data_IF_556129132856
#
_entry.id   IF_556129132856
#
_cell.length_a   1.000
_cell.length_b   1.000
_cell.length_c   1.000
_cell.angle_alpha   90.00
_cell.angle_beta   90.00
_cell.angle_gamma   90.00
#
_symmetry.space_group_name_H-M   'P 1'
#
loop_
_entity.id
_entity.type
_entity.pdbx_description
1 polymer ?
#
# COMPACT_ATOMS: atom_id res chain seq x y z
N UNK A 1 8.08 25.02 -8.97
CA UNK A 1 7.82 24.71 -8.67
C UNK A 1 7.68 23.79 -7.63
N UNK A 2 7.71 24.03 -7.52
CA UNK A 2 7.09 23.53 -6.72
C UNK A 2 6.28 23.11 -6.37
N UNK A 3 5.70 22.67 -6.42
CA UNK A 3 4.67 22.68 -5.96
C UNK A 3 4.16 21.48 -5.13
N UNK A 4 3.31 21.45 -4.81
CA UNK A 4 3.33 20.52 -3.44
C UNK A 4 2.86 19.56 -3.85
N UNK A 5 4.13 18.94 -3.64
CA UNK A 5 3.80 17.52 -3.64
C UNK A 5 3.12 16.86 -2.41
N UNK A 6 3.11 17.28 -1.81
CA UNK A 6 2.33 17.07 -0.19
C UNK A 6 1.52 15.82 -0.20
N UNK A 7 0.82 15.84 -1.55
CA UNK A 7 -0.66 15.31 -1.81
C UNK A 7 -0.09 13.89 -1.95
N UNK A 8 0.86 13.85 -1.99
CA UNK A 8 1.64 12.58 -2.57
C UNK A 8 1.97 11.21 -1.32
N UNK A 9 1.33 11.67 -0.31
CA UNK A 9 2.41 10.82 0.58
C UNK A 9 0.98 10.72 1.94
N UNK A 10 0.36 9.46 1.90
CA UNK A 10 -0.41 9.28 2.65
C UNK A 10 0.12 8.43 4.54
N UNK A 11 -0.55 9.05 5.14
CA UNK A 11 0.11 8.34 6.83
C UNK A 11 -0.93 7.04 6.54
N UNK A 12 -0.09 6.29 7.56
CA UNK A 12 -0.65 5.34 8.16
C UNK A 12 -0.19 4.93 9.69
N UNK A 13 -1.03 3.58 10.38
CA UNK A 13 -1.04 3.55 11.54
C UNK A 13 -1.20 1.84 11.49
N UNK A 14 0.25 1.29 11.81
CA UNK A 14 0.71 -0.17 11.43
C UNK A 14 -0.66 -0.74 12.85
N UNK A 15 -1.19 -1.84 12.48
CA UNK A 15 -1.98 -1.96 13.37
C UNK A 15 -1.30 -2.60 15.05
N UNK A 16 -0.30 -3.79 14.79
CA UNK A 16 0.85 -3.92 15.83
C UNK A 16 2.07 -3.10 16.11
N UNK A 17 2.56 -2.84 14.69
CA UNK A 17 3.85 -1.82 15.03
C UNK A 17 5.39 -2.73 14.60
N UNK A 18 6.49 -2.20 14.26
CA UNK A 18 7.64 -2.67 13.72
C UNK A 18 8.25 -2.53 14.93
N UNK A 19 8.93 -3.35 15.70
CA UNK A 19 10.29 -3.63 17.05
C UNK A 19 11.14 -3.43 15.98
N UNK A 20 12.46 -1.80 16.43
CA UNK A 20 13.74 -2.41 15.66
C UNK A 20 14.54 -2.70 16.94
N UNK A 21 15.88 -3.00 16.25
CA UNK A 21 17.03 -3.83 17.18
C UNK A 21 16.83 -3.37 18.47
N UNK A 22 16.52 -2.37 18.67
CA UNK A 22 16.93 -1.59 20.16
C UNK A 22 15.48 -1.38 21.25
N UNK A 23 14.41 -2.02 20.44
CA UNK A 23 13.03 -2.15 20.92
C UNK A 23 11.93 -1.54 21.06
N UNK A 24 12.20 -0.70 20.30
CA UNK A 24 11.57 0.69 20.67
C UNK A 24 10.44 0.28 18.91
N UNK A 25 8.82 0.83 19.66
CA UNK A 25 8.02 0.31 18.50
C UNK A 25 7.70 1.43 17.58
N UNK A 26 7.50 1.25 16.48
CA UNK A 26 7.54 1.97 15.74
C UNK A 26 6.02 1.79 14.89
N UNK A 27 4.88 2.74 14.85
CA UNK A 27 3.43 2.71 14.54
C UNK A 27 3.25 2.84 13.52
N UNK A 28 3.67 4.44 12.95
CA UNK A 28 3.19 5.19 12.23
C UNK A 28 3.99 5.99 11.10
N UNK A 29 3.47 5.64 10.52
CA UNK A 29 4.39 6.12 9.07
C UNK A 29 3.97 6.71 7.90
N UNK A 30 4.44 6.91 7.15
CA UNK A 30 3.85 7.30 5.30
C UNK A 30 4.35 6.27 4.27
N UNK A 31 3.43 6.72 3.65
CA UNK A 31 3.74 5.87 2.15
C UNK A 31 3.45 6.77 0.94
N UNK A 32 4.11 6.97 -0.07
CA UNK A 32 3.78 8.27 -1.06
C UNK A 32 3.47 7.30 -2.33
N UNK A 33 2.97 7.71 -3.07
CA UNK A 33 2.14 7.47 -4.41
C UNK A 33 3.30 6.67 -4.86
N UNK A 34 3.09 5.39 -5.71
CA UNK A 34 4.08 4.46 -6.64
C UNK A 34 4.05 5.17 -7.79
N UNK A 35 4.63 5.42 -8.41
CA UNK A 35 4.75 6.13 -10.41
C UNK A 35 5.40 4.31 -10.58
N UNK A 36 4.66 4.86 -12.31
CA UNK A 36 4.87 3.47 -13.28
C UNK A 36 6.35 2.88 -12.86
N UNK A 37 7.26 3.76 -12.50
CA UNK A 37 9.01 3.15 -12.83
C UNK A 37 8.55 2.04 -11.20
N UNK A 38 8.48 2.08 -10.38
CA UNK A 38 8.12 1.42 -9.63
C UNK A 38 7.78 0.05 -9.03
N UNK A 39 6.97 0.48 -10.13
CA UNK A 39 6.12 -1.19 -10.30
C UNK A 39 6.67 -2.23 -11.22
N UNK A 40 7.47 -1.03 -12.36
CA UNK A 40 8.49 -2.08 -13.45
C UNK A 40 9.49 -2.40 -13.18
N UNK A 41 10.42 -1.76 -12.42
CA UNK A 41 11.74 -2.22 -11.96
C UNK A 41 11.98 -3.37 -11.25
N UNK A 42 11.05 -3.45 -10.41
CA UNK A 42 11.31 -4.51 -9.33
C UNK A 42 11.18 -5.93 -10.07
N UNK A 43 10.51 -5.98 -11.35
CA UNK A 43 10.23 -6.92 -11.91
C UNK A 43 11.37 -7.33 -12.73
N UNK A 44 12.27 -6.50 -13.07
CA UNK A 44 13.37 -7.34 -13.11
C UNK A 44 14.47 -7.85 -12.32
N UNK A 45 13.88 -8.17 -10.73
CA UNK A 45 14.64 -8.90 -9.82
C UNK A 45 14.45 -10.13 -10.09
N UNK A 46 15.64 -11.23 -9.63
CA UNK A 46 15.31 -12.39 -9.23
C UNK A 46 14.71 -12.72 -8.74
N UNK A 47 14.30 -12.38 -7.77
CA UNK A 47 13.74 -13.06 -6.30
C UNK A 47 12.15 -13.04 -6.66
N UNK A 48 12.00 -11.73 -7.65
CA UNK A 48 10.69 -11.49 -8.10
C UNK A 48 10.11 -12.59 -8.92
N UNK A 49 10.96 -13.10 -9.82
CA UNK A 49 11.25 -14.08 -10.78
C UNK A 49 10.59 -15.33 -9.92
N UNK A 50 11.22 -15.84 -9.22
CA UNK A 50 11.27 -16.89 -8.33
C UNK A 50 9.94 -17.29 -7.63
N UNK A 51 9.80 -16.16 -6.91
CA UNK A 51 8.48 -15.94 -6.03
C UNK A 51 7.89 -14.48 -6.16
N UNK A 52 6.37 -14.23 -6.81
CA UNK A 52 5.84 -13.03 -6.90
C UNK A 52 5.69 -12.38 -6.00
N UNK A 53 5.61 -13.06 -4.81
CA UNK A 53 5.27 -12.62 -3.93
C UNK A 53 5.80 -11.59 -2.88
N UNK A 54 7.09 -11.66 -3.41
CA UNK A 54 8.22 -10.93 -2.77
C UNK A 54 8.14 -8.99 -4.02
N UNK A 55 7.52 -9.15 -5.09
CA UNK A 55 6.81 -7.96 -5.48
C UNK A 55 6.53 -7.58 -4.55
N UNK A 56 5.36 -7.56 -3.99
CA UNK A 56 5.07 -6.80 -2.79
C UNK A 56 5.74 -5.74 -1.73
N UNK A 57 6.86 -6.85 -1.26
CA UNK A 57 8.11 -6.73 -0.60
C UNK A 57 8.76 -4.90 -0.65
N UNK A 58 9.03 -5.17 -2.38
CA UNK A 58 10.19 -4.77 -2.95
C UNK A 58 8.80 -2.94 -3.38
N UNK A 59 7.74 -3.31 -3.23
CA UNK A 59 6.87 -2.30 -4.06
C UNK A 59 6.88 -1.18 -2.39
N UNK A 60 6.77 -2.19 -1.28
CA UNK A 60 6.30 -1.39 -0.43
C UNK A 60 7.90 -0.48 0.52
N UNK A 61 8.92 -1.24 0.03
CA UNK A 61 10.39 -0.98 0.75
C UNK A 61 10.26 0.25 -0.45
N UNK A 62 10.00 0.54 -1.34
CA UNK A 62 9.97 1.67 -2.49
C UNK A 62 8.85 2.95 -1.87
N UNK A 63 7.79 2.47 -1.77
CA UNK A 63 6.75 3.28 -1.56
C UNK A 63 6.28 4.17 0.06
N UNK A 64 6.68 3.00 0.77
CA UNK A 64 6.87 3.55 2.61
C UNK A 64 8.31 4.64 2.70
N UNK A 65 7.84 5.66 3.11
CA UNK A 65 9.11 6.74 3.05
C UNK A 65 9.15 6.87 4.66
N UNK A 66 8.71 6.36 5.61
CA UNK A 66 8.80 6.44 7.18
C UNK A 66 8.17 5.21 7.58
N UNK A 67 9.08 5.16 8.66
CA UNK A 67 8.04 4.15 9.57
C UNK A 67 8.88 4.54 11.08
N UNK A 68 7.82 5.21 11.95
CA UNK A 68 8.42 6.02 12.97
C UNK A 68 9.39 7.08 12.96
N UNK A 69 10.91 6.40 13.36
CA UNK A 69 11.61 7.39 12.81
C UNK A 69 12.67 6.84 12.04
N UNK A 70 12.28 6.24 11.42
CA UNK A 70 13.24 5.12 10.63
C UNK A 70 12.72 5.61 9.22
N UNK A 71 13.77 6.41 8.35
CA UNK A 71 13.56 6.81 7.10
C UNK A 71 14.19 5.73 5.99
N UNK A 72 14.69 5.07 6.27
CA UNK A 72 15.49 4.36 5.14
C UNK A 72 14.64 3.26 5.01
N UNK A 73 13.48 2.93 4.57
CA UNK A 73 13.08 1.46 4.74
C UNK A 73 13.65 0.49 3.57
N UNK A 74 14.20 -0.37 3.81
CA UNK A 74 14.81 -1.62 3.12
C UNK A 74 13.93 -2.28 2.83
N UNK A 75 13.98 -3.51 1.71
CA UNK A 75 13.21 -4.68 1.60
C UNK A 75 13.23 -5.46 2.85
N UNK A 76 14.35 -5.61 3.91
CA UNK A 76 14.63 -6.36 4.99
C UNK A 76 14.01 -5.99 6.03
N UNK A 77 13.70 -4.66 6.01
CA UNK A 77 12.68 -4.13 7.17
C UNK A 77 11.18 -4.51 6.65
N UNK A 78 10.88 -4.15 5.51
CA UNK A 78 9.43 -4.82 5.35
C UNK A 78 8.93 -6.56 5.31
N UNK A 79 10.15 -7.12 5.48
CA UNK A 79 10.49 -8.62 5.30
C UNK A 79 10.19 -9.05 7.37
N UNK A 80 10.70 -7.95 7.73
CA UNK A 80 10.69 -7.99 9.28
C UNK A 80 9.25 -7.56 10.04
N UNK A 81 8.52 -7.33 9.55
CA UNK A 81 6.65 -6.63 9.50
C UNK A 81 6.07 -8.28 10.28
N UNK A 82 5.24 -7.89 11.25
CA UNK A 82 4.24 -8.46 11.32
C UNK A 82 3.74 -8.72 10.20
N UNK A 83 2.72 -10.31 9.85
CA UNK A 83 2.27 -10.31 8.92
C UNK A 83 0.75 -9.45 8.29
N UNK A 84 0.73 -8.92 9.91
CA UNK A 84 -0.70 -8.21 9.81
C UNK A 84 -0.89 -6.83 9.18
N UNK A 85 0.87 -6.49 9.76
CA UNK A 85 0.93 -4.96 9.21
C UNK A 85 1.15 -5.01 7.96
N UNK A 86 1.64 -6.09 7.47
CA UNK A 86 2.40 -5.96 5.75
C UNK A 86 1.61 -6.38 5.13
N UNK A 87 0.50 -7.12 5.68
CA UNK A 87 -1.36 -7.08 4.93
C UNK A 87 -1.71 -5.88 4.94
N UNK A 88 -1.88 -5.17 5.97
CA UNK A 88 -2.29 -3.70 5.87
C UNK A 88 -1.75 -2.77 4.98
N UNK A 89 -0.51 -2.64 5.08
CA UNK A 89 -0.05 -1.79 3.98
C UNK A 89 -0.23 -2.32 2.64
N UNK A 90 -0.20 -3.94 2.23
CA UNK A 90 -0.37 -4.28 1.06
C UNK A 90 -1.46 -3.27 0.67
N UNK A 91 -2.65 -3.95 1.48
CA UNK A 91 -4.03 -3.01 1.22
C UNK A 91 -4.08 -1.71 1.10
N UNK A 92 -3.23 -0.95 1.75
CA UNK A 92 -2.97 0.79 1.54
C UNK A 92 -2.36 1.29 0.40
N UNK A 93 -1.57 0.19 0.43
CA UNK A 93 -0.71 0.54 -1.53
C UNK A 93 -2.16 -0.12 -2.84
N UNK A 94 -2.77 -1.02 -2.50
CA UNK A 94 -3.65 -1.15 -3.47
C UNK A 94 -5.00 0.15 -3.56
N UNK A 95 -5.08 0.54 -2.36
CA UNK A 95 -6.00 1.63 -2.14
C UNK A 95 -5.60 2.85 -2.78
N UNK A 96 -4.84 3.14 -2.46
CA UNK A 96 -4.34 4.42 -2.83
C UNK A 96 -3.43 4.50 -4.79
N UNK A 97 -3.32 3.66 -4.79
CA UNK A 97 -2.77 3.43 -5.95
C UNK A 97 -3.48 3.13 -7.01
N UNK A 98 -4.54 2.90 -6.72
CA UNK A 98 -5.24 2.19 -7.82
C UNK A 98 -6.30 3.64 -8.61
N UNK A 99 -6.05 4.63 -8.58
CA UNK A 99 -6.50 6.00 -9.38
C UNK A 99 -8.29 5.53 -9.10
N UNK A 100 -9.37 4.91 -8.14
CA UNK A 100 -10.56 5.14 -8.36
C UNK A 100 -10.67 3.45 -8.51
N UNK A 101 -9.86 2.99 -9.18
CA UNK A 101 -9.76 1.09 -9.14
C UNK A 101 -10.74 0.83 -8.21
N UNK A 102 -9.97 0.78 -7.29
CA UNK A 102 -10.88 -0.02 -6.14
C UNK A 102 -11.78 0.86 -5.36
N UNK A 103 -12.25 2.23 -5.48
CA UNK A 103 -13.12 2.89 -5.22
C UNK A 103 -13.86 3.34 -5.97
N UNK A 104 -14.96 2.72 -6.69
CA UNK A 104 -15.58 3.18 -7.75
C UNK A 104 -16.85 4.09 -7.46
N UNK A 105 -17.45 4.54 -8.92
CA UNK A 105 -18.47 5.40 -8.11
C UNK A 105 -19.80 4.82 -8.61
N UNK A 106 -20.88 3.99 -8.02
CA UNK A 106 -22.21 3.51 -8.79
C UNK A 106 -23.37 4.11 -8.52
N UNK A 107 -24.10 3.97 -9.35
CA UNK A 107 -25.53 4.62 -9.61
C UNK A 107 -26.49 3.43 -9.17
N UNK A 108 -27.08 3.78 -8.28
CA UNK A 108 -28.34 2.90 -7.91
C UNK A 108 -29.33 2.85 -9.05
N UNK A 109 -29.82 1.86 -9.76
CA UNK A 109 -30.79 2.24 -11.05
C UNK A 109 -32.00 2.46 -10.52
N UNK A 110 -32.43 2.55 -9.72
CA UNK A 110 -33.92 2.71 -8.65
C UNK A 110 -33.98 4.37 -8.69
N UNK A 111 -33.06 5.29 -8.10
CA UNK A 111 -32.97 6.39 -7.73
C UNK A 111 -32.26 7.12 -8.23
N UNK A 112 -31.01 6.79 -9.26
CA UNK A 112 -30.30 7.06 -9.70
C UNK A 112 -28.91 7.89 -8.51
N UNK A 113 -29.01 7.80 -7.57
CA UNK A 113 -28.27 8.63 -6.26
C UNK A 113 -27.05 7.63 -6.85
N UNK A 114 -25.43 8.36 -7.07
CA UNK A 114 -24.09 7.90 -6.53
C UNK A 114 -23.73 7.80 -5.64
N UNK A 115 -22.82 6.51 -5.27
CA UNK A 115 -22.47 6.37 -4.08
C UNK A 115 -21.10 5.23 -4.88
N UNK A 116 -19.73 5.48 -3.96
CA UNK A 116 -18.88 5.06 -3.92
C UNK A 116 -18.69 3.48 -3.35
N UNK A 117 -18.38 2.77 -3.89
CA UNK A 117 -17.91 1.34 -3.27
C UNK A 117 -16.54 0.76 -3.93
N UNK A 118 -16.16 0.13 -2.68
CA UNK A 118 -15.20 -0.26 -2.56
C UNK A 118 -15.07 -1.89 -3.65
N UNK A 119 -14.02 -1.65 -4.83
CA UNK A 119 -13.89 -2.30 -5.83
C UNK A 119 -13.40 -3.72 -5.37
N UNK A 120 -12.36 -3.46 -4.16
CA UNK A 120 -11.71 -4.40 -3.81
C UNK A 120 -12.29 -5.68 -3.02
N UNK A 121 -13.70 -5.31 -2.32
CA UNK A 121 -14.29 -6.15 -1.67
C UNK A 121 -15.60 -6.58 -2.54
N UNK A 122 -16.09 -5.82 -3.69
CA UNK A 122 -16.47 -7.11 -5.06
C UNK A 122 -15.79 -7.61 -5.49
N UNK A 123 -14.14 -7.63 -5.55
CA UNK A 123 -13.51 -8.79 -6.10
C UNK A 123 -13.44 -9.97 -5.39
N UNK A 124 -13.56 -9.77 -4.17
CA UNK A 124 -13.95 -11.41 -3.13
C UNK A 124 -15.14 -11.85 -3.92
N UNK A 125 -16.01 -11.44 -4.85
CA UNK A 125 -17.05 -12.13 -4.98
C UNK A 125 -18.88 -11.83 -4.49
N UNK A 126 -18.30 -11.18 -3.32
CA UNK A 126 -19.56 -11.49 -2.37
C UNK A 126 -20.76 -10.12 -3.39
N UNK A 127 -20.25 -9.57 -4.32
CA UNK A 127 -21.40 -7.90 -5.02
C UNK A 127 -22.20 -9.38 -5.95
N UNK A 128 -21.23 -9.90 -6.46
CA UNK A 128 -22.65 -11.05 -7.54
C UNK A 128 -24.30 -11.65 -6.91
N UNK A 129 -23.67 -11.86 -5.79
CA UNK A 129 -24.67 -12.84 -5.54
C UNK A 129 -25.92 -12.49 -5.28
#
# INVERSE_FOLDING_TARGET
MGVAPMQTEIEFTLPRGYADAAGNVHREGRMRLATARDEIEPLREPEVRQNEAYLSVLLLARTVTRIGDITEVTPGLIEGLYAGDFDHLQRLYERINSNGDAVGVVSCPHCAQRFEVDLTEIEDGRLGE
#
